data_IF_365936349084
#
_entry.id   IF_365936349084
#
_cell.length_a   1.000
_cell.length_b   1.000
_cell.length_c   1.000
_cell.angle_alpha   90.00
_cell.angle_beta   90.00
_cell.angle_gamma   90.00
#
_symmetry.space_group_name_H-M   'P 1'
#
loop_
_entity.id
_entity.type
_entity.pdbx_description
1 polymer ?
#
# COMPACT_ATOMS: atom_id res chain seq x y z
N UNK A 1 6.57 -15.90 3.81
CA UNK A 1 7.13 -16.00 2.15
C UNK A 1 7.59 -14.82 1.85
N UNK A 2 8.51 -15.26 0.97
CA UNK A 2 9.38 -13.95 0.57
C UNK A 2 8.98 -13.38 -1.01
N UNK A 3 9.13 -11.91 -0.88
CA UNK A 3 8.33 -10.95 -1.96
C UNK A 3 9.36 -12.21 -3.68
N UNK A 4 8.31 -12.04 -4.45
CA UNK A 4 9.05 -12.31 -5.94
C UNK A 4 9.64 -11.78 -6.86
N UNK A 5 11.29 -11.23 -6.21
CA UNK A 5 11.65 -10.89 -6.71
C UNK A 5 12.26 -11.00 -8.13
N UNK A 6 12.03 -9.83 -9.23
CA UNK A 6 13.12 -10.07 -10.64
C UNK A 6 14.36 -10.38 -10.36
N UNK A 7 14.99 -9.19 -9.67
CA UNK A 7 16.33 -9.49 -9.40
C UNK A 7 16.94 -9.58 -8.13
N UNK A 8 17.67 -10.54 -7.32
CA UNK A 8 17.89 -10.05 -5.74
C UNK A 8 18.35 -9.02 -5.33
N UNK A 9 19.33 -8.61 -5.89
CA UNK A 9 19.96 -7.14 -5.37
C UNK A 9 19.22 -5.67 -5.96
N UNK A 10 17.72 -6.07 -6.40
CA UNK A 10 17.11 -4.22 -6.68
C UNK A 10 17.36 -3.29 -5.67
N UNK A 11 17.43 -2.40 -5.64
CA UNK A 11 16.99 -0.85 -4.46
C UNK A 11 15.78 -0.59 -5.59
N UNK A 12 14.99 -0.46 -4.34
CA UNK A 12 13.75 0.19 -4.15
C UNK A 12 14.27 0.92 -3.63
N UNK A 13 14.44 2.59 -3.73
CA UNK A 13 15.19 3.66 -2.65
C UNK A 13 13.39 4.28 -1.77
N UNK A 14 13.96 4.52 -0.80
CA UNK A 14 12.73 5.13 0.10
C UNK A 14 11.85 5.87 -0.62
N UNK A 15 10.41 5.62 -0.98
CA UNK A 15 9.42 6.65 -1.27
C UNK A 15 9.21 7.52 0.23
N UNK A 16 9.78 6.99 1.22
CA UNK A 16 8.60 7.45 2.11
C UNK A 16 8.15 8.95 2.07
N UNK A 17 8.91 9.95 1.88
CA UNK A 17 8.48 11.35 2.22
C UNK A 17 7.42 11.10 0.97
N UNK A 18 7.06 10.81 -0.20
CA UNK A 18 5.63 10.86 -0.96
C UNK A 18 5.25 9.82 -1.02
N UNK A 19 5.07 8.59 0.14
CA UNK A 19 4.05 7.79 0.56
C UNK A 19 3.51 8.81 2.06
N UNK A 20 4.11 9.49 2.80
CA UNK A 20 4.00 10.14 4.24
C UNK A 20 2.96 11.61 3.52
N UNK A 21 3.99 12.47 2.57
CA UNK A 21 2.89 13.32 1.98
C UNK A 21 1.80 13.08 1.71
N UNK A 22 1.38 11.91 0.66
CA UNK A 22 0.06 11.13 0.56
C UNK A 22 -1.30 11.08 1.79
N UNK A 23 -0.12 10.21 2.57
CA UNK A 23 -0.79 9.84 4.17
C UNK A 23 -1.66 11.60 5.06
N UNK A 24 -0.79 11.98 5.10
CA UNK A 24 -1.27 13.16 5.57
C UNK A 24 -1.99 14.11 4.77
N UNK A 25 -2.17 14.27 3.93
CA UNK A 25 -3.04 14.69 2.53
C UNK A 25 -4.36 14.07 2.99
N UNK A 26 -3.96 12.61 2.82
CA UNK A 26 -5.35 11.45 3.22
C UNK A 26 -6.11 11.92 4.66
N UNK A 27 -5.79 12.25 5.14
CA UNK A 27 -5.93 12.19 6.38
C UNK A 27 -6.22 12.81 6.93
N UNK A 28 -6.17 14.45 6.19
CA UNK A 28 -6.55 15.62 6.09
C UNK A 28 -7.90 15.58 5.52
N UNK A 29 -7.65 15.30 4.83
CA UNK A 29 -9.48 15.22 3.83
C UNK A 29 -10.46 14.25 4.13
N UNK A 30 -10.10 12.85 5.01
CA UNK A 30 -10.84 12.71 5.53
C UNK A 30 -11.28 12.73 7.02
N UNK A 31 -10.63 13.76 8.18
CA UNK A 31 -11.60 14.15 9.14
C UNK A 31 -12.19 15.63 8.38
N UNK A 32 -11.90 16.53 7.62
CA UNK A 32 -13.12 17.15 6.50
C UNK A 32 -14.17 16.93 6.16
N UNK A 33 -14.14 15.29 6.12
CA UNK A 33 -15.61 14.56 5.88
C UNK A 33 -15.86 14.15 6.86
N UNK A 34 -15.51 13.96 8.11
CA UNK A 34 -16.02 13.24 9.26
C UNK A 34 -15.78 12.02 9.04
N UNK A 35 -14.74 11.26 7.96
CA UNK A 35 -14.76 10.01 7.93
C UNK A 35 -13.57 9.27 8.06
N UNK A 36 -13.05 9.87 9.07
CA UNK A 36 -11.55 9.36 9.51
C UNK A 36 -11.29 8.21 10.48
N UNK A 37 -12.03 7.98 11.01
CA UNK A 37 -12.84 6.46 12.19
C UNK A 37 -13.12 5.24 11.44
N UNK A 38 -13.69 5.82 10.23
CA UNK A 38 -14.46 4.86 8.94
C UNK A 38 -13.42 4.32 8.47
N UNK A 39 -12.20 5.11 8.19
CA UNK A 39 -11.16 4.49 7.34
C UNK A 39 -9.83 4.04 8.60
N UNK A 40 -10.02 4.28 9.96
CA UNK A 40 -9.21 3.56 10.81
C UNK A 40 -9.50 2.03 10.80
N UNK A 41 -11.05 2.15 11.32
CA UNK A 41 -11.52 0.77 11.10
C UNK A 41 -11.36 -0.46 9.71
N UNK A 42 -11.56 0.33 8.59
CA UNK A 42 -10.67 -0.37 7.55
C UNK A 42 -9.50 -0.90 7.57
N UNK A 43 -8.53 0.07 8.31
CA UNK A 43 -7.49 0.21 7.85
C UNK A 43 -7.07 -1.28 9.08
N UNK A 44 -7.66 -1.64 10.16
CA UNK A 44 -7.13 -2.38 11.27
C UNK A 44 -7.63 -3.56 10.89
N UNK A 45 -8.64 -3.53 10.02
CA UNK A 45 -9.03 -5.15 9.41
C UNK A 45 -7.63 -5.44 8.99
N UNK A 46 -6.68 -4.98 8.31
CA UNK A 46 -5.90 -5.84 7.56
C UNK A 46 -5.28 -6.22 8.97
N UNK A 47 -5.16 -5.63 9.70
CA UNK A 47 -4.07 -6.53 11.00
C UNK A 47 -5.62 -7.75 11.82
N UNK A 48 -6.20 -7.02 12.15
CA UNK A 48 -7.49 -8.45 12.77
C UNK A 48 -7.81 -9.63 11.73
N UNK A 49 -7.40 -9.43 10.54
CA UNK A 49 -7.68 -10.72 9.07
C UNK A 49 -6.13 -11.14 8.93
N UNK A 50 -5.21 -10.92 9.72
CA UNK A 50 -3.39 -11.55 9.04
C UNK A 50 -3.07 -11.01 7.94
N UNK A 51 -3.77 -9.74 7.49
CA UNK A 51 -2.91 -9.58 6.12
C UNK A 51 -2.39 -8.79 6.22
N UNK A 52 -1.69 -7.78 7.59
CA UNK A 52 -1.32 -7.07 7.57
C UNK A 52 -0.49 -7.39 9.31
N UNK A 53 0.88 -6.92 9.33
CA UNK A 53 1.55 -7.29 10.94
C UNK A 53 2.33 -6.13 11.14
N UNK A 54 2.42 -5.53 12.69
CA UNK A 54 3.46 -4.60 12.79
C UNK A 54 4.89 -5.07 12.22
N UNK A 55 5.49 -4.25 11.55
CA UNK A 55 7.12 -4.03 11.43
C UNK A 55 8.15 -4.42 12.22
N UNK A 56 8.51 -5.60 12.46
CA UNK A 56 9.53 -5.33 14.24
C UNK A 56 10.81 -4.44 14.11
N UNK A 57 11.37 -4.67 14.81
CA UNK A 57 12.61 -3.58 15.07
C UNK A 57 13.82 -3.87 13.74
N UNK A 58 13.53 -3.03 12.46
CA UNK A 58 14.32 -2.92 11.18
C UNK A 58 16.01 -3.28 12.04
N UNK A 59 16.60 -3.90 11.37
CA UNK A 59 17.98 -3.79 11.20
C UNK A 59 18.53 -2.98 9.75
N UNK A 60 19.76 -2.70 9.30
CA UNK A 60 20.07 -1.56 8.30
C UNK A 60 19.54 -2.37 6.93
N UNK A 61 19.75 -3.77 7.14
CA UNK A 61 19.54 -5.01 5.98
C UNK A 61 18.33 -5.07 5.41
N UNK A 62 17.14 -4.55 6.01
CA UNK A 62 16.38 -4.37 5.12
C UNK A 62 15.62 -3.43 4.06
N UNK A 63 15.24 -4.36 2.95
CA UNK A 63 14.67 -3.25 1.92
C UNK A 63 12.86 -2.85 2.58
N UNK A 64 13.21 -1.86 2.42
CA UNK A 64 11.51 -1.12 2.88
C UNK A 64 10.95 0.16 1.77
N UNK A 65 9.67 -0.32 1.49
CA UNK A 65 9.24 -0.07 0.80
C UNK A 65 7.77 0.73 1.06
N UNK A 66 7.69 1.99 1.21
CA UNK A 66 6.63 2.46 1.48
C UNK A 66 4.89 2.86 0.62
N UNK A 67 4.17 1.96 1.04
CA UNK A 67 3.04 2.02 -0.40
C UNK A 67 1.96 2.84 -0.30
N UNK A 68 1.92 3.92 -0.54
CA UNK A 68 0.70 4.85 -0.35
C UNK A 68 -0.28 4.43 -0.66
N UNK A 69 -1.07 4.97 -0.32
CA UNK A 69 -2.85 4.22 -0.27
C UNK A 69 -3.83 5.39 -0.25
N UNK A 70 -5.22 5.10 -0.46
CA UNK A 70 -6.07 5.98 -0.22
C UNK A 70 -7.68 5.26 -0.75
N UNK A 71 -8.42 5.91 0.37
CA UNK A 71 -10.08 5.43 0.85
C UNK A 71 -10.82 5.48 -0.83
N UNK A 72 -11.37 4.98 -1.24
CA UNK A 72 -12.50 4.48 -2.32
C UNK A 72 -13.64 4.84 -1.68
N UNK A 73 -14.36 5.06 -1.85
CA UNK A 73 -16.05 4.94 -1.72
C UNK A 73 -16.55 4.40 -2.57
N UNK A 74 -17.26 3.78 -2.50
CA UNK A 74 -18.32 3.04 -3.64
C UNK A 74 -19.96 3.19 -3.13
N UNK A 75 -21.03 3.91 -3.33
CA UNK A 75 -22.38 4.23 -3.20
C UNK A 75 -22.64 3.45 -3.44
N UNK A 76 -22.60 2.74 -4.91
CA UNK A 76 -22.65 1.45 -5.62
C UNK A 76 -23.46 -0.25 -4.70
N UNK A 77 -22.72 -0.35 -4.03
CA UNK A 77 -22.74 -1.43 -3.38
C UNK A 77 -23.15 -1.45 -2.02
N UNK A 78 -24.10 -2.45 -1.53
CA UNK A 78 -24.12 -3.04 -0.39
C UNK A 78 -23.98 -3.26 0.95
N UNK A 79 -22.32 -3.67 0.61
CA UNK A 79 -21.59 -4.45 1.31
C UNK A 79 -20.16 -4.09 1.99
N UNK A 80 -19.59 -3.35 1.29
CA UNK A 80 -18.62 -2.38 1.31
C UNK A 80 -18.58 -1.17 0.99
N UNK A 81 -19.20 -0.20 1.65
CA UNK A 81 -18.88 1.53 1.32
C UNK A 81 -17.65 2.07 0.75
N UNK A 82 -16.29 1.71 2.23
CA UNK A 82 -15.36 2.02 1.74
C UNK A 82 -14.19 0.95 1.32
N UNK A 83 -13.43 1.31 0.61
CA UNK A 83 -11.98 0.21 0.14
C UNK A 83 -11.24 0.81 0.38
N UNK A 84 -9.93 0.12 0.83
CA UNK A 84 -8.51 1.22 0.74
C UNK A 84 -7.66 0.49 -0.32
N UNK A 85 -7.30 1.39 -1.26
CA UNK A 85 -6.53 1.21 -2.64
C UNK A 85 -4.92 1.14 -2.23
N UNK A 86 -3.72 0.43 -2.43
CA UNK A 86 -2.44 0.28 -1.70
C UNK A 86 -2.16 0.77 -3.71
N UNK A 87 -1.10 1.59 -3.54
CA UNK A 87 -0.75 2.15 -4.28
C UNK A 87 1.20 1.50 -4.71
N UNK A 88 1.25 -0.22 -5.49
CA UNK A 88 2.20 -0.51 -5.63
C UNK A 88 3.77 0.28 -7.03
N UNK A 89 2.78 1.06 -8.14
CA UNK A 89 3.19 1.81 -8.72
C UNK A 89 3.95 3.50 -8.23
N UNK A 90 3.92 3.70 -7.43
CA UNK A 90 4.35 4.60 -6.49
C UNK A 90 5.79 4.83 -6.33
N UNK A 91 6.62 5.41 -7.22
CA UNK A 91 8.53 5.54 -7.34
C UNK A 91 8.76 6.99 -7.15
N UNK A 92 10.37 7.21 -6.36
CA UNK A 92 11.07 8.25 -6.25
C UNK A 92 11.19 8.53 -7.95
N UNK A 93 11.59 9.98 -8.64
CA UNK A 93 12.08 9.89 -9.64
C UNK A 93 12.86 9.41 -10.00
N UNK A 94 13.11 8.72 -10.93
CA UNK A 94 14.46 7.74 -11.53
C UNK A 94 14.35 6.56 -11.17
N UNK A 95 13.38 5.86 -9.93
CA UNK A 95 14.02 5.08 -9.42
C UNK A 95 12.47 3.79 -9.63
N UNK A 96 12.50 2.51 -9.88
CA UNK A 96 11.51 1.35 -10.20
C UNK A 96 10.63 1.65 -9.40
N UNK A 97 9.15 1.28 -9.65
CA UNK A 97 8.21 1.06 -8.98
C UNK A 97 8.12 -0.74 -8.17
N UNK A 98 7.18 -1.04 -7.00
CA UNK A 98 7.59 -2.26 -6.39
C UNK A 98 6.86 -3.73 -7.94
N UNK A 99 6.22 -2.96 -8.36
CA UNK A 99 5.31 -3.61 -9.98
C UNK A 99 6.55 -3.83 -10.64
N UNK A 100 7.39 -3.10 -11.09
CA UNK A 100 8.59 -3.63 -11.53
C UNK A 100 9.89 -3.91 -11.48
N UNK A 101 9.62 -4.44 -10.12
CA UNK A 101 11.13 -5.42 -9.28
C UNK A 101 10.58 -6.30 -9.13
N UNK A 102 9.07 -6.85 -8.93
CA UNK A 102 8.31 -7.98 -8.83
C UNK A 102 8.07 -9.05 -9.88
N UNK A 103 8.04 -10.41 -9.97
CA UNK A 103 7.62 -11.00 -11.00
C UNK A 103 6.43 -10.85 -11.48
N UNK A 104 6.16 -10.75 -12.25
CA UNK A 104 4.67 -10.72 -12.76
C UNK A 104 3.88 -12.17 -12.17
N UNK A 105 2.60 -12.61 -11.85
CA UNK A 105 2.14 -13.78 -11.90
C UNK A 105 1.34 -14.03 -13.16
N UNK A 106 1.25 -15.46 -13.30
CA UNK A 106 0.72 -15.95 -14.29
C UNK A 106 -0.95 -15.30 -14.82
N UNK A 107 -0.96 -15.13 -15.84
CA UNK A 107 -2.51 -14.78 -16.47
C UNK A 107 -3.52 -15.68 -16.10
N UNK A 108 -4.35 -15.34 -15.24
CA UNK A 108 -5.45 -16.71 -14.71
C UNK A 108 -6.64 -16.28 -15.36
N UNK A 109 -6.74 -15.23 -16.57
CA UNK A 109 -8.01 -15.09 -17.43
C UNK A 109 -7.76 -15.97 -18.61
N UNK A 110 -8.67 -17.45 -18.07
CA UNK A 110 -8.84 -18.05 -19.68
C UNK A 110 -8.93 -17.31 -21.89
N UNK A 111 -8.33 -17.81 -22.05
CA UNK A 111 -8.80 -16.95 -23.61
C UNK A 111 -9.76 -17.26 -24.18
#
# INVERSE_FOLDING_TARGET
VAMPWIEPNVRVDSNFNGAFNRLKSLTRKLNERGKLREYDCAMREYMNNDCAELLPEVTNDIRIYFMPHRAVYRDDKDTSKLRIVFDASAHAPGMPSLNDVLLQGENLVPF
#
